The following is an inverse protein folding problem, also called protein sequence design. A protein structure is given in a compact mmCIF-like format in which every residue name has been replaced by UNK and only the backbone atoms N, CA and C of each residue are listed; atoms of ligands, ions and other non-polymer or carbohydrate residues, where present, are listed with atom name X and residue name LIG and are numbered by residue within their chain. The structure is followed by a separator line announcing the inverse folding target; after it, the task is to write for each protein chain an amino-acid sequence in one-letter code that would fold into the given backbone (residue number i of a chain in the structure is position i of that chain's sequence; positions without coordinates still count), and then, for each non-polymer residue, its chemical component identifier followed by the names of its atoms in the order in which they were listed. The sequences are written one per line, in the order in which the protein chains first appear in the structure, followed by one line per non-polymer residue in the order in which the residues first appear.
data_IF_951039800024
#
_entry.id   IF_951039800024
#
_cell.length_a   1.000
_cell.length_b   1.000
_cell.length_c   1.000
_cell.angle_alpha   90.00
_cell.angle_beta   90.00
_cell.angle_gamma   90.00
#
_symmetry.space_group_name_H-M   'P 1'
#
loop_
_entity.id
_entity.type
_entity.pdbx_description
1 polymer ?
#
# COMPACT_ATOMS: atom_id res chain seq x y z
N UNK A 1 -13.20 -4.68 26.12
CA UNK A 1 -13.80 -3.15 26.05
C UNK A 1 -13.75 -2.51 24.85
N UNK A 2 -14.70 -1.84 24.28
CA UNK A 2 -14.98 -1.55 23.30
C UNK A 2 -14.74 0.24 23.50
N UNK A 3 -14.03 0.78 22.72
CA UNK A 3 -12.98 2.46 23.43
C UNK A 3 -14.35 2.95 22.42
N UNK A 4 -15.12 3.70 22.97
CA UNK A 4 -16.19 4.53 22.41
C UNK A 4 -15.89 6.21 22.71
N UNK A 5 -15.31 6.98 21.59
CA UNK A 5 -15.43 8.23 21.18
C UNK A 5 -16.26 8.94 21.44
N UNK A 6 -16.50 9.99 22.12
CA UNK A 6 -17.84 10.76 22.20
C UNK A 6 -17.98 11.51 20.87
N UNK A 7 -17.05 11.56 20.29
CA UNK A 7 -17.34 12.17 18.56
C UNK A 7 -17.55 11.03 17.55
N UNK A 8 -18.44 10.67 16.55
CA UNK A 8 -18.66 9.96 15.79
C UNK A 8 -17.41 9.49 14.81
N UNK A 9 -16.17 10.55 14.53
CA UNK A 9 -15.35 10.29 13.96
C UNK A 9 -13.85 11.47 14.67
N UNK A 10 -13.03 11.19 14.06
CA UNK A 10 -12.02 12.29 14.02
C UNK A 10 -10.85 12.21 13.12
N UNK A 11 -10.91 13.03 12.11
CA UNK A 11 -9.42 13.22 11.03
C UNK A 11 -7.97 13.58 11.47
N UNK A 12 -6.93 12.73 11.17
CA UNK A 12 -5.91 13.03 11.36
C UNK A 12 -4.84 12.70 10.16
N UNK A 13 -3.80 13.94 9.99
CA UNK A 13 -3.06 13.66 8.79
C UNK A 13 -3.34 13.06 7.54
N UNK A 14 -4.86 13.22 7.49
CA UNK A 14 -5.45 12.95 6.27
C UNK A 14 -6.19 11.37 6.57
N UNK A 15 -6.21 11.16 7.71
CA UNK A 15 -6.81 9.43 8.01
C UNK A 15 -7.87 9.82 9.08
N UNK A 16 -9.22 9.32 8.54
CA UNK A 16 -10.55 9.61 9.52
C UNK A 16 -10.45 8.39 10.22
N UNK A 17 -10.64 8.50 11.60
CA UNK A 17 -10.61 7.28 12.43
C UNK A 17 -12.19 7.63 13.11
N UNK A 18 -12.84 6.05 13.32
CA UNK A 18 -14.28 6.07 13.28
C UNK A 18 -14.50 5.30 14.66
N UNK A 19 -15.62 5.24 15.45
CA UNK A 19 -15.91 4.36 16.13
C UNK A 19 -15.72 2.70 16.09
N UNK A 20 -15.86 2.75 14.17
CA UNK A 20 -15.65 1.59 13.82
C UNK A 20 -14.55 0.80 13.04
N UNK A 21 -14.25 0.31 13.50
CA UNK A 21 -12.55 -0.21 13.05
C UNK A 21 -12.82 -0.55 11.11
N UNK A 22 -13.49 -1.29 10.74
CA UNK A 22 -14.13 -1.79 9.66
C UNK A 22 -14.28 -0.16 8.88
N UNK A 23 -15.32 0.61 9.07
CA UNK A 23 -15.68 1.92 8.64
C UNK A 23 -14.37 2.64 8.37
N UNK A 24 -13.31 2.91 9.55
CA UNK A 24 -12.34 3.41 9.66
C UNK A 24 -11.22 3.27 8.24
N UNK A 25 -10.92 1.65 7.87
CA UNK A 25 -10.54 1.44 6.91
C UNK A 25 -10.83 1.11 5.43
N UNK A 26 -12.42 1.03 5.46
CA UNK A 26 -12.69 1.03 4.17
C UNK A 26 -12.90 2.94 3.51
N UNK A 27 -13.19 3.65 4.58
CA UNK A 27 -13.38 5.14 4.41
C UNK A 27 -11.83 5.58 3.67
N UNK A 28 -10.80 5.14 4.54
CA UNK A 28 -9.68 5.75 3.96
C UNK A 28 -8.97 4.80 3.10
N UNK A 29 -9.09 3.69 3.19
CA UNK A 29 -8.42 3.04 1.74
C UNK A 29 -8.96 3.01 0.74
N UNK A 30 -10.05 2.29 0.51
CA UNK A 30 -11.22 2.50 -0.56
C UNK A 30 -10.79 3.98 -1.43
N UNK A 31 -10.90 4.95 -1.32
CA UNK A 31 -10.75 6.76 -1.98
C UNK A 31 -9.04 6.53 -1.94
N UNK A 32 -8.16 6.18 -1.38
CA UNK A 32 -6.58 6.04 -1.72
C UNK A 32 -6.27 5.22 -2.75
N UNK A 33 -6.55 3.91 -2.94
CA UNK A 33 -6.97 2.84 -3.81
C UNK A 33 -7.11 3.29 -5.49
N UNK A 34 -8.70 4.54 -5.24
CA UNK A 34 -8.93 4.98 -6.11
C UNK A 34 -7.80 5.59 -7.21
N UNK A 35 -7.63 6.67 -6.56
CA UNK A 35 -6.64 7.71 -6.69
C UNK A 35 -5.09 6.79 -7.08
N UNK A 36 -4.57 5.61 -6.24
CA UNK A 36 -3.66 4.59 -6.80
C UNK A 36 -3.81 4.41 -8.41
N UNK A 37 -5.03 3.85 -8.46
CA UNK A 37 -5.76 3.31 -9.99
C UNK A 37 -6.16 4.30 -10.89
N UNK A 38 -6.40 5.27 -10.64
CA UNK A 38 -6.42 6.48 -11.36
C UNK A 38 -5.23 7.00 -11.88
N UNK A 39 -4.16 7.12 -10.79
CA UNK A 39 -2.66 7.36 -11.40
C UNK A 39 -1.87 6.97 -12.27
N UNK A 40 -2.04 5.09 -12.11
CA UNK A 40 -1.82 4.20 -13.33
C UNK A 40 -2.51 4.33 -14.54
N UNK A 41 -4.50 4.92 -14.68
CA UNK A 41 -4.55 5.03 -15.70
C UNK A 41 -4.45 6.52 -16.48
N UNK A 42 -3.84 7.23 -15.28
CA UNK A 42 -3.44 8.52 -16.38
C UNK A 42 -1.53 8.26 -16.62
N UNK A 43 -1.19 7.23 -16.37
CA UNK A 43 0.19 6.89 -17.38
C UNK A 43 0.14 5.64 -18.34
N UNK A 44 -1.31 5.25 -18.40
CA UNK A 44 -1.33 4.00 -19.72
C UNK A 44 -1.21 3.97 -20.79
N UNK A 45 -1.75 5.74 -20.89
CA UNK A 45 -2.05 6.46 -22.27
C UNK A 45 -0.44 6.46 -22.92
N UNK A 46 0.77 7.08 -22.05
CA UNK A 46 1.93 7.13 -22.44
C UNK A 46 3.08 5.79 -23.09
N UNK A 47 3.76 5.89 -24.08
CA UNK A 47 4.38 4.75 -24.60
C UNK A 47 5.75 4.94 -23.75
N UNK A 48 5.46 4.18 -22.77
CA UNK A 48 6.46 4.19 -21.47
C UNK A 48 7.19 2.83 -22.01
N UNK A 49 8.78 2.77 -21.70
CA UNK A 49 9.87 1.66 -21.46
C UNK A 49 9.51 1.36 -20.64
N UNK A 50 9.80 0.10 -20.08
CA UNK A 50 9.40 -1.25 -18.86
C UNK A 50 9.93 -0.64 -17.64
N UNK A 51 11.34 0.12 -17.79
CA UNK A 51 12.21 0.94 -16.85
C UNK A 51 11.10 2.07 -16.36
N UNK A 52 10.81 3.04 -17.14
CA UNK A 52 9.43 4.20 -17.14
C UNK A 52 8.39 3.80 -16.53
N UNK A 53 8.28 2.18 -16.83
CA UNK A 53 6.78 2.18 -15.88
C UNK A 53 6.51 1.58 -14.43
N UNK A 54 8.39 0.79 -14.23
CA UNK A 54 8.69 0.51 -13.10
C UNK A 54 8.61 1.84 -12.23
N UNK A 55 9.05 3.18 -12.77
CA UNK A 55 9.65 4.04 -11.93
C UNK A 55 8.08 4.94 -12.05
N UNK A 56 7.16 4.88 -12.79
CA UNK A 56 5.94 5.73 -12.55
C UNK A 56 5.23 4.98 -11.49
N UNK A 57 5.33 3.34 -11.05
CA UNK A 57 4.77 2.66 -10.25
C UNK A 57 5.51 2.87 -8.63
N UNK A 58 6.88 2.99 -8.60
CA UNK A 58 7.43 3.04 -7.70
C UNK A 58 7.13 4.57 -6.89
N UNK A 59 7.52 5.50 -8.30
CA UNK A 59 7.41 7.42 -7.46
C UNK A 59 6.14 7.83 -7.78
N UNK A 60 5.18 7.46 -8.35
CA UNK A 60 4.14 7.99 -8.06
C UNK A 60 2.96 7.67 -8.06
N UNK A 61 2.67 6.17 -8.12
CA UNK A 61 1.37 5.46 -7.68
C UNK A 61 1.71 4.92 -6.42
N UNK A 62 2.32 4.21 -5.72
CA UNK A 62 2.88 3.23 -4.65
C UNK A 62 3.24 4.57 -3.28
N UNK A 63 3.83 5.72 -3.63
CA UNK A 63 3.28 6.96 -2.22
C UNK A 63 1.61 7.07 -2.10
N UNK A 64 0.85 6.98 -2.54
CA UNK A 64 -0.20 7.44 -2.65
C UNK A 64 -1.04 6.36 -1.35
N UNK A 65 -1.02 5.10 -1.54
CA UNK A 65 -1.28 4.10 -1.22
C UNK A 65 -0.58 3.49 0.35
N UNK A 66 0.93 3.81 0.08
CA UNK A 66 1.90 3.36 0.94
C UNK A 66 1.30 4.09 2.62
N UNK A 67 1.08 4.74 2.67
CA UNK A 67 0.88 5.36 4.14
C UNK A 67 -0.30 5.39 4.98
N UNK A 68 -1.23 4.46 4.50
CA UNK A 68 -2.20 4.74 4.74
C UNK A 68 -2.35 3.20 5.18
N UNK A 69 -1.06 1.95 4.17
CA UNK A 69 -1.72 0.60 4.39
C UNK A 69 -0.35 1.00 5.81
N UNK A 70 0.38 1.74 6.15
CA UNK A 70 1.72 1.43 7.32
C UNK A 70 0.46 1.70 8.68
N UNK A 71 -0.07 2.99 8.40
CA UNK A 71 -0.64 3.54 9.75
C UNK A 71 -1.72 3.02 9.85
N UNK A 72 -2.87 2.13 8.96
CA UNK A 72 -4.11 1.62 9.43
C UNK A 72 -3.58 -0.14 10.13
N UNK A 73 -4.68 -0.92 10.63
CA UNK A 73 -4.73 -2.25 10.67
C UNK A 73 -4.45 -2.68 9.12
N UNK A 74 -3.81 -4.04 9.28
CA UNK A 74 -4.23 -4.78 8.05
C UNK A 74 -5.43 -4.87 7.15
N UNK A 75 -5.68 -4.12 6.20
CA UNK A 75 -6.99 -4.35 5.39
C UNK A 75 -7.58 -5.56 5.35
N UNK A 76 -8.78 -5.47 4.85
CA UNK A 76 -9.21 -7.11 4.82
C UNK A 76 -8.75 -7.77 3.11
N UNK A 77 -8.45 -9.26 2.76
CA UNK A 77 -7.78 -9.86 2.38
C UNK A 77 -8.62 -9.01 0.69
N UNK A 78 -9.51 -8.81 0.63
CA UNK A 78 -10.39 -8.39 -0.71
C UNK A 78 -9.03 -7.30 -1.52
N UNK A 79 -8.91 -6.30 -0.76
CA UNK A 79 -8.54 -4.73 -0.59
C UNK A 79 -6.57 -5.36 -1.29
N UNK A 80 -6.68 -6.33 -0.23
CA UNK A 80 -5.25 -7.10 -0.97
C UNK A 80 -4.97 -7.30 -2.35
N UNK A 81 -6.13 -8.01 -2.18
CA UNK A 81 -5.64 -9.10 -3.70
C UNK A 81 -5.74 -7.88 -4.95
N UNK A 82 -7.02 -7.26 -4.64
CA UNK A 82 -6.65 -6.38 -5.77
C UNK A 82 -6.01 -5.13 -5.87
N UNK A 83 -5.15 -4.88 -5.02
CA UNK A 83 -3.73 -4.29 -5.27
C UNK A 83 -2.81 -5.05 -5.91
N UNK A 84 -3.23 -6.48 -5.11
CA UNK A 84 -1.67 -7.67 -6.31
C UNK A 84 -2.30 -7.70 -7.45
N UNK A 85 -3.50 -7.76 -8.14
CA UNK A 85 -4.14 -8.16 -9.25
C UNK A 85 -3.15 -6.18 -10.56
N UNK A 86 -3.14 -5.19 -9.80
CA UNK A 86 -2.64 -4.21 -10.56
C UNK A 86 -1.34 -3.68 -10.34
N UNK A 87 -0.51 -4.91 -9.75
CA UNK A 87 1.18 -4.93 -9.35
C UNK A 87 1.72 -5.55 -10.78
N UNK A 88 2.60 -5.45 -11.14
CA UNK A 88 3.11 -6.35 -11.92
C UNK A 88 3.71 -7.84 -11.56
N UNK A 89 3.72 -8.39 -11.92
CA UNK A 89 3.88 -9.81 -11.48
C UNK A 89 5.16 -9.60 -10.59
N UNK A 90 5.64 -10.35 -9.73
CA UNK A 90 6.99 -10.59 -8.96
C UNK A 90 7.79 -11.35 -9.87
N UNK A 91 8.44 -10.99 -10.30
CA UNK A 91 9.75 -11.86 -10.43
C UNK A 91 9.83 -13.07 -9.29
N UNK A 92 10.07 -14.64 -10.22
CA UNK A 92 9.84 -15.87 -9.33
C UNK A 92 11.71 -15.53 -7.75
N UNK A 93 11.00 -15.41 -6.92
CA UNK A 93 12.08 -15.28 -5.73
C UNK A 93 12.77 -17.01 -5.94
N UNK A 94 13.84 -17.24 -6.37
CA UNK A 94 14.30 -18.00 -6.48
C UNK A 94 14.70 -18.41 -4.97
N UNK A 95 14.14 -19.72 -4.46
CA UNK A 95 14.57 -19.67 -3.08
C UNK A 95 16.29 -19.68 -2.68
N UNK A 96 17.33 -19.58 -3.30
CA UNK A 96 18.53 -20.35 -3.48
C UNK A 96 19.61 -18.93 -3.19
N UNK A 97 18.82 -18.35 -2.62
CA UNK A 97 19.85 -17.10 -2.18
C UNK A 97 19.43 -16.75 -0.61
N UNK A 98 19.40 -18.19 0.55
CA UNK A 98 19.58 -17.67 1.74
C UNK A 98 20.72 -19.22 2.43
N UNK A 99 21.97 -18.43 1.45
CA UNK A 99 23.52 -18.93 2.58
C UNK A 99 24.42 -18.07 2.30
N UNK A 100 24.91 -18.34 3.64
CA UNK A 100 26.60 -17.29 3.86
C UNK A 100 26.82 -16.13 3.58
N UNK A 101 27.01 -14.85 4.06
CA UNK A 101 28.36 -15.00 5.19
C UNK A 101 27.95 -14.14 6.29
N UNK A 102 27.74 -14.47 7.29
CA UNK A 102 28.30 -13.54 8.48
C UNK A 102 29.76 -13.74 8.85
N UNK A 103 30.64 -12.76 9.03
CA UNK A 103 31.88 -12.56 9.16
C UNK A 103 31.84 -11.92 10.43
N UNK A 104 32.44 -13.14 11.48
CA UNK A 104 32.53 -12.04 12.83
C UNK A 104 33.25 -11.11 12.82
N UNK A 105 33.28 -9.54 13.44
CA UNK A 105 34.26 -8.86 13.83
C UNK A 105 34.77 -9.46 15.48
N UNK A 106 36.48 -9.85 14.89
CA UNK A 106 37.33 -9.62 15.71
C UNK A 106 37.38 -8.55 16.48
N UNK A 107 37.67 -8.36 18.10
CA UNK A 107 37.96 -7.74 19.04
C UNK A 107 39.12 -7.64 18.76
#
# INVERSE_FOLDING_TARGET
MKFHWTSDEATTLGITFTNNENETVQQNILPKLQKFKNCLKSWQHRKLTLIGKNTVLKTFALPKLIYTLTVLPTPPNDIIKDIQSNLPERPPVNSDQQSITTTPISS
#
